data_IF_742252775864
#
_entry.id   IF_742252775864
#
_cell.length_a   1.000
_cell.length_b   1.000
_cell.length_c   1.000
_cell.angle_alpha   90.00
_cell.angle_beta   90.00
_cell.angle_gamma   90.00
#
_symmetry.space_group_name_H-M   'P 1'
#
loop_
_entity.id
_entity.type
_entity.pdbx_description
1 polymer ?
#
# COMPACT_ATOMS: atom_id res chain seq x y z
N UNK A 1 10.32 29.27 1.39
CA UNK A 1 9.75 29.15 0.30
C UNK A 1 8.25 28.76 -0.20
N UNK A 2 7.06 29.34 -0.27
CA UNK A 2 5.30 29.10 -0.19
C UNK A 2 5.35 28.69 -1.12
N UNK A 3 4.76 27.35 -1.12
CA UNK A 3 3.95 26.84 -2.37
C UNK A 3 3.08 27.20 -3.17
N UNK A 4 2.74 27.42 -4.51
CA UNK A 4 1.81 28.34 -5.08
C UNK A 4 0.36 28.70 -4.64
N UNK A 5 -0.16 29.75 -4.28
CA UNK A 5 -1.38 28.96 -3.80
C UNK A 5 -3.00 28.84 -3.73
N UNK A 6 -2.43 27.41 -4.91
CA UNK A 6 -3.24 26.57 -4.89
C UNK A 6 -3.06 24.87 -4.63
N UNK A 7 -1.65 25.01 -4.28
CA UNK A 7 -1.03 23.46 -4.45
C UNK A 7 -1.68 23.15 -2.95
N UNK A 8 -2.13 21.48 -2.83
CA UNK A 8 -2.80 21.00 -1.77
C UNK A 8 -1.41 20.69 -1.04
N UNK A 9 -1.30 20.71 0.27
CA UNK A 9 -0.26 20.12 0.59
C UNK A 9 -0.28 18.79 1.41
N UNK A 10 0.05 17.86 0.78
CA UNK A 10 0.07 16.10 2.18
C UNK A 10 0.73 16.67 3.32
N UNK A 11 -0.43 15.71 4.44
CA UNK A 11 0.01 16.08 5.75
C UNK A 11 -0.28 14.67 6.25
N UNK A 12 0.65 14.11 6.70
CA UNK A 12 0.51 12.98 7.86
C UNK A 12 -0.70 12.74 9.03
N UNK A 13 -1.50 11.90 8.88
CA UNK A 13 -2.56 12.14 9.59
C UNK A 13 -2.56 11.11 11.30
N UNK A 14 -2.86 11.30 12.51
CA UNK A 14 -2.67 10.64 13.65
C UNK A 14 -3.58 9.60 13.08
N UNK A 15 -3.86 8.61 13.13
CA UNK A 15 -4.51 7.20 13.20
C UNK A 15 -4.29 6.26 14.38
N UNK A 16 -5.36 5.58 14.85
CA UNK A 16 -5.65 4.28 15.88
C UNK A 16 -6.27 3.36 15.12
N UNK A 17 -5.76 1.79 15.24
CA UNK A 17 -7.06 1.36 14.60
C UNK A 17 -6.93 0.23 15.90
N UNK A 18 -8.54 -0.35 16.05
CA UNK A 18 -8.73 -1.27 17.34
C UNK A 18 -8.90 -3.09 16.65
N UNK A 19 -7.92 -3.78 16.28
CA UNK A 19 -7.98 -5.15 15.89
C UNK A 19 -8.40 -6.06 16.48
N UNK A 20 -8.81 -5.64 17.68
CA UNK A 20 -9.23 -6.92 19.58
C UNK A 20 -10.38 -8.08 18.67
N UNK A 21 -11.17 -7.34 18.28
CA UNK A 21 -12.42 -8.29 17.86
C UNK A 21 -12.64 -8.73 16.21
N UNK A 22 -11.37 -8.14 15.45
CA UNK A 22 -11.34 -8.68 14.06
C UNK A 22 -10.83 -10.36 14.05
N UNK A 23 -11.78 -10.82 13.31
CA UNK A 23 -11.88 -12.08 12.94
C UNK A 23 -11.06 -12.31 11.82
N UNK A 24 -9.94 -13.96 11.73
CA UNK A 24 -9.30 -14.32 10.68
C UNK A 24 -9.84 -14.20 9.35
N UNK A 25 -11.41 -14.14 8.98
CA UNK A 25 -12.14 -14.02 8.06
C UNK A 25 -12.77 -12.55 8.21
N UNK A 26 -11.91 -11.46 7.95
CA UNK A 26 -12.70 -10.13 8.24
C UNK A 26 -13.56 -9.61 7.06
N UNK A 27 -13.74 -11.05 6.01
CA UNK A 27 -14.78 -10.85 4.72
C UNK A 27 -15.54 -12.20 5.21
N UNK A 28 -16.58 -12.17 6.12
CA UNK A 28 -17.62 -13.13 6.94
C UNK A 28 -18.16 -14.28 5.30
N UNK A 29 -17.12 -15.11 5.32
CA UNK A 29 -17.58 -16.29 4.52
C UNK A 29 -17.30 -16.18 3.02
N UNK A 30 -16.01 -15.54 2.93
CA UNK A 30 -15.38 -15.23 1.92
C UNK A 30 -13.74 -14.97 2.38
N UNK A 31 -13.10 -16.50 2.47
CA UNK A 31 -11.78 -16.55 2.92
C UNK A 31 -10.82 -16.03 1.31
N UNK A 32 -11.54 -15.98 0.26
CA UNK A 32 -11.04 -16.03 -0.90
C UNK A 32 -10.35 -14.52 -1.07
N UNK A 33 -10.88 -13.52 -1.17
CA UNK A 33 -11.21 -11.54 -0.66
C UNK A 33 -10.04 -11.57 0.37
N UNK A 34 -10.63 -12.07 1.57
CA UNK A 34 -10.45 -12.01 2.99
C UNK A 34 -8.93 -12.27 2.58
N UNK A 35 -7.83 -13.30 2.13
CA UNK A 35 -6.84 -13.72 2.47
C UNK A 35 -5.53 -13.12 0.79
N UNK A 36 -6.81 -12.96 -0.28
CA UNK A 36 -6.11 -11.85 -1.34
C UNK A 36 -5.56 -10.57 -0.77
N UNK A 37 -6.41 -9.64 0.28
CA UNK A 37 -6.45 -8.37 0.48
C UNK A 37 -5.10 -8.79 1.33
N UNK A 38 -5.09 -9.44 2.80
CA UNK A 38 -4.35 -9.49 3.53
C UNK A 38 -3.11 -9.50 3.10
N UNK A 39 -2.60 -10.43 1.77
CA UNK A 39 -1.32 -10.16 1.26
C UNK A 39 -0.75 -8.83 1.53
N UNK A 40 -1.64 -7.68 1.25
CA UNK A 40 -0.83 -6.56 0.78
C UNK A 40 -0.49 -5.86 2.46
N UNK A 41 -1.12 -6.29 2.89
CA UNK A 41 -0.98 -6.38 4.61
C UNK A 41 0.31 -6.71 5.22
N UNK A 42 0.97 -8.14 4.30
CA UNK A 42 2.18 -8.42 4.75
C UNK A 42 3.40 -8.00 3.65
N UNK A 43 3.10 -7.13 2.80
CA UNK A 43 3.81 -6.12 2.02
C UNK A 43 4.44 -5.37 2.21
N UNK A 44 2.77 -4.06 2.91
CA UNK A 44 3.44 -2.84 2.91
C UNK A 44 4.06 -2.22 4.28
N UNK A 45 4.69 -3.19 4.99
CA UNK A 45 5.40 -2.73 6.04
C UNK A 45 6.97 -2.49 5.05
N UNK A 46 7.11 -3.59 5.03
CA UNK A 46 8.52 -3.51 4.45
C UNK A 46 8.96 -2.81 3.69
N UNK A 47 8.03 -2.60 2.14
CA UNK A 47 8.24 -1.78 0.99
C UNK A 47 8.08 -0.26 1.20
N UNK A 48 7.00 0.46 2.52
CA UNK A 48 6.79 1.66 2.54
C UNK A 48 8.24 1.96 3.34
N UNK A 49 8.70 1.07 4.44
CA UNK A 49 9.93 1.72 4.81
C UNK A 49 11.25 1.78 3.88
N UNK A 50 11.35 0.95 3.17
CA UNK A 50 11.54 0.66 1.15
C UNK A 50 12.12 2.35 0.64
N UNK A 51 10.65 2.62 0.48
CA UNK A 51 10.20 3.77 0.07
C UNK A 51 10.89 4.89 0.70
N UNK A 52 10.72 5.08 1.98
CA UNK A 52 11.27 5.88 3.11
C UNK A 52 12.93 5.89 2.70
N UNK A 53 13.41 5.18 2.73
CA UNK A 53 15.00 5.20 2.90
C UNK A 53 15.33 5.76 0.97
N UNK A 54 14.48 5.29 0.09
CA UNK A 54 15.19 5.84 -1.13
C UNK A 54 14.69 7.04 -1.45
N UNK A 55 13.26 7.57 -0.56
CA UNK A 55 12.86 9.27 -0.50
C UNK A 55 13.93 9.69 0.00
N UNK A 56 14.45 9.55 1.29
CA UNK A 56 15.92 10.07 1.91
C UNK A 56 17.24 10.85 1.10
N UNK A 57 17.18 9.70 0.02
CA UNK A 57 17.97 9.94 -0.67
C UNK A 57 17.98 10.89 -2.08
N UNK A 58 16.74 10.85 -2.28
CA UNK A 58 16.21 11.85 -3.09
C UNK A 58 16.23 13.07 -2.86
N UNK A 59 15.19 13.30 -2.20
CA UNK A 59 14.92 14.29 -1.23
C UNK A 59 15.78 15.45 -1.40
N UNK A 60 17.63 15.53 -1.03
CA UNK A 60 18.35 15.97 -1.33
C UNK A 60 18.61 16.71 -2.69
N UNK A 61 18.24 16.12 -3.84
CA UNK A 61 18.47 16.04 -5.13
C UNK A 61 17.21 17.15 -5.63
N UNK A 62 16.10 17.19 -5.37
CA UNK A 62 14.65 17.70 -5.32
C UNK A 62 14.96 19.05 -4.96
N UNK A 63 14.58 19.96 -6.50
CA UNK A 63 14.92 21.14 -6.92
C UNK A 63 13.96 22.29 -6.61
N UNK A 64 12.73 21.25 -7.00
CA UNK A 64 11.71 21.95 -7.07
C UNK A 64 11.15 22.33 -5.20
N UNK A 65 10.72 23.19 -4.99
CA UNK A 65 9.93 23.39 -3.72
C UNK A 65 8.46 22.34 -3.27
N UNK A 66 7.78 22.80 -4.28
CA UNK A 66 6.65 22.15 -4.59
C UNK A 66 6.59 20.78 -4.23
N UNK A 67 7.35 20.40 -4.85
CA UNK A 67 7.53 18.64 -5.35
C UNK A 67 8.08 18.09 -4.03
N UNK A 68 9.42 19.08 -3.49
CA UNK A 68 10.18 18.36 -1.81
C UNK A 68 9.17 18.36 -0.85
N UNK A 69 7.98 19.38 -0.83
CA UNK A 69 7.51 19.30 0.30
C UNK A 69 6.51 17.75 0.08
N UNK A 70 5.84 17.97 -1.19
CA UNK A 70 4.97 16.62 -1.18
C UNK A 70 5.76 15.48 -0.59
N UNK A 71 7.08 15.25 -1.39
CA UNK A 71 7.76 14.37 -1.20
C UNK A 71 8.32 14.30 0.29
N UNK A 72 8.51 14.93 1.35
CA UNK A 72 8.32 15.21 2.46
C UNK A 72 6.58 14.62 3.21
N UNK A 73 5.38 15.00 2.54
CA UNK A 73 4.34 14.76 3.17
C UNK A 73 4.11 13.67 2.85
N UNK A 74 4.57 12.57 1.89
CA UNK A 74 4.43 11.41 1.34
C UNK A 74 5.15 10.58 2.50
N UNK A 75 6.67 10.93 2.72
CA UNK A 75 7.45 10.25 3.59
C UNK A 75 7.11 10.14 5.00
N UNK A 76 6.25 11.30 5.74
CA UNK A 76 5.62 11.28 7.05
C UNK A 76 4.59 10.20 6.91
N UNK A 77 3.30 10.44 5.60
CA UNK A 77 2.61 9.27 5.38
C UNK A 77 2.71 7.45 5.72
N UNK A 78 3.88 7.49 4.76
CA UNK A 78 4.43 6.05 4.52
C UNK A 78 5.03 5.59 5.95
N UNK A 79 5.49 6.53 6.94
CA UNK A 79 5.90 6.10 7.88
C UNK A 79 4.86 5.32 8.90
N UNK A 80 3.68 6.15 8.49
CA UNK A 80 2.59 5.84 9.75
C UNK A 80 1.91 4.63 8.63
N UNK A 81 1.49 4.27 7.07
CA UNK A 81 1.01 3.61 6.90
C UNK A 81 1.75 2.25 7.65
N UNK A 82 3.30 2.37 7.26
CA UNK A 82 4.05 0.71 7.56
C UNK A 82 3.66 1.04 8.92
N UNK A 83 3.96 1.38 10.04
CA UNK A 83 3.57 0.94 11.59
C UNK A 83 1.98 0.76 11.60
N UNK A 84 1.22 0.90 10.77
CA UNK A 84 -0.31 0.83 10.56
C UNK A 84 -0.46 -0.78 10.79
N UNK A 85 0.27 -1.23 9.03
CA UNK A 85 -0.01 -2.60 8.64
C UNK A 85 0.88 -3.20 9.44
N UNK A 86 1.69 -2.88 10.57
CA UNK A 86 2.65 -3.85 10.83
C UNK A 86 2.09 -4.31 12.64
N UNK A 87 0.80 -2.89 13.06
CA UNK A 87 -0.04 -3.27 13.85
C UNK A 87 -1.39 -4.71 13.21
N UNK A 88 -1.27 -4.76 12.24
CA UNK A 88 -1.91 -5.99 11.95
C UNK A 88 -1.21 -7.16 12.16
N UNK A 89 0.25 -7.61 11.90
CA UNK A 89 1.35 -7.99 11.96
C UNK A 89 0.77 -8.46 13.56
N UNK A 90 1.58 -8.03 14.04
CA UNK A 90 1.77 -8.08 15.71
C UNK A 90 0.96 -7.85 16.24
N UNK A 91 -0.37 -7.05 16.23
CA UNK A 91 -1.33 -7.24 17.05
C UNK A 91 -2.60 -8.30 16.48
N UNK A 92 -2.93 -8.76 15.23
CA UNK A 92 -3.76 -9.35 14.68
C UNK A 92 -3.44 -10.13 14.39
N UNK A 93 -2.56 -10.77 13.95
CA UNK A 93 -1.96 -12.27 13.54
C UNK A 93 -1.66 -13.05 14.50
N UNK A 94 -0.60 -12.12 15.14
CA UNK A 94 -0.33 -13.41 16.49
C UNK A 94 -1.40 -13.47 17.60
N UNK A 95 -1.93 -13.04 17.56
CA UNK A 95 -3.44 -12.71 18.51
C UNK A 95 -4.54 -14.13 18.00
N UNK A 96 -4.41 -14.41 16.28
CA UNK A 96 -4.67 -15.76 15.90
C UNK A 96 -4.06 -16.64 15.93
N UNK A 97 -2.68 -16.37 16.43
CA UNK A 97 -1.81 -17.56 16.12
C UNK A 97 -0.81 -17.93 14.95
N UNK A 98 -1.48 -17.07 13.74
CA UNK A 98 -0.81 -17.49 12.32
C UNK A 98 0.58 -17.19 12.03
N UNK A 99 1.53 -17.83 12.30
CA UNK A 99 2.64 -17.28 12.00
C UNK A 99 3.22 -16.50 10.21
N UNK A 100 3.04 -15.19 10.28
CA UNK A 100 3.69 -14.43 9.21
C UNK A 100 4.71 -14.47 8.69
N UNK A 101 6.03 -14.61 9.63
CA UNK A 101 7.57 -14.14 9.44
C UNK A 101 7.86 -15.45 8.50
N UNK A 102 7.39 -16.67 7.89
CA UNK A 102 8.01 -16.89 6.60
C UNK A 102 8.00 -16.57 5.83
N UNK A 103 6.71 -15.99 4.95
CA UNK A 103 6.86 -14.42 3.91
C UNK A 103 7.20 -13.27 4.43
N UNK A 104 6.93 -12.62 5.51
CA UNK A 104 7.71 -11.74 5.59
C UNK A 104 9.31 -11.12 5.33
N UNK A 105 9.71 -12.38 5.39
CA UNK A 105 11.18 -12.39 5.48
C UNK A 105 11.55 -12.48 4.15
N UNK A 106 10.73 -13.15 3.42
CA UNK A 106 10.76 -13.21 1.48
C UNK A 106 10.78 -12.08 0.83
N UNK A 107 9.50 -10.87 1.67
CA UNK A 107 9.50 -9.56 0.64
C UNK A 107 10.67 -8.70 1.74
N UNK A 108 11.21 -9.30 2.78
CA UNK A 108 12.20 -8.07 3.84
C UNK A 108 13.53 -8.32 2.61
N UNK A 109 13.81 -9.55 2.33
CA UNK A 109 15.00 -10.07 0.76
C UNK A 109 15.10 -9.25 -0.03
N UNK A 110 13.44 -9.33 -0.41
CA UNK A 110 13.59 -8.36 -1.96
C UNK A 110 13.51 -6.66 -1.59
N UNK A 111 13.20 -6.39 -0.55
CA UNK A 111 13.60 -4.65 -0.50
C UNK A 111 15.36 -4.65 0.24
N UNK A 112 15.71 -5.23 0.53
CA UNK A 112 17.36 -5.21 1.76
C UNK A 112 18.17 -5.46 0.30
N UNK A 113 17.90 -6.64 -0.22
CA UNK A 113 18.84 -7.40 -1.59
C UNK A 113 18.78 -7.04 -2.47
N UNK A 114 18.10 -7.17 -3.15
CA UNK A 114 17.26 -6.85 -4.78
C UNK A 114 16.69 -5.53 -5.29
N UNK A 115 16.42 -4.65 -4.20
CA UNK A 115 16.16 -3.65 -4.27
C UNK A 115 17.05 -2.47 -3.35
N UNK A 116 17.92 -3.08 -2.49
CA UNK A 116 18.83 -2.80 -1.91
C UNK A 116 20.35 -1.70 -1.97
N UNK A 117 21.17 -1.89 -1.18
CA UNK A 117 22.04 -0.89 -1.66
C UNK A 117 23.07 -1.51 -2.45
N UNK A 118 23.10 -3.27 -2.43
CA UNK A 118 23.88 -3.56 -3.14
C UNK A 118 23.40 -4.91 -4.51
N UNK A 119 22.95 -4.43 -4.93
CA UNK A 119 21.81 -5.35 -6.20
C UNK A 119 22.56 -6.13 -6.78
N UNK A 120 22.31 -7.44 -6.47
CA UNK A 120 22.80 -8.76 -7.50
C UNK A 120 24.69 -8.71 -6.68
N UNK A 121 24.93 -8.10 -5.49
CA UNK A 121 26.26 -7.75 -4.98
C UNK A 121 26.70 -6.48 -6.14
N UNK A 122 26.56 -5.93 -6.51
CA UNK A 122 26.79 -4.82 -7.31
C UNK A 122 26.94 -3.29 -5.91
N UNK A 123 28.02 -2.96 -6.45
CA UNK A 123 28.07 -1.77 -5.37
C UNK A 123 27.65 -0.61 -5.74
N UNK A 124 26.58 -0.53 -6.64
CA UNK A 124 26.17 0.68 -7.36
C UNK A 124 24.79 1.42 -6.14
N UNK A 125 24.86 1.30 -5.08
CA UNK A 125 23.78 1.75 -4.52
C UNK A 125 23.62 3.36 -4.27
N UNK A 126 24.73 3.64 -3.92
CA UNK A 126 25.18 5.05 -4.02
C UNK A 126 24.61 5.81 -5.30
N UNK A 127 24.77 5.32 -6.21
CA UNK A 127 24.90 6.04 -7.85
C UNK A 127 23.47 6.77 -7.96
N UNK A 128 23.60 8.05 -8.94
CA UNK A 128 21.97 8.35 -9.34
C UNK A 128 21.63 7.76 -9.71
N UNK A 129 22.09 6.80 -10.72
CA UNK A 129 21.45 5.60 -11.87
C UNK A 129 20.35 4.62 -11.11
N UNK A 130 21.16 4.03 -10.19
CA UNK A 130 20.18 3.24 -9.31
C UNK A 130 19.05 3.98 -8.48
N UNK A 131 19.33 4.73 -7.79
CA UNK A 131 18.43 5.73 -6.82
C UNK A 131 17.70 5.55 -8.01
N UNK A 132 17.64 6.15 -9.15
CA UNK A 132 16.67 6.61 -10.38
C UNK A 132 15.93 5.39 -10.81
N UNK A 133 16.52 3.78 -10.81
CA UNK A 133 15.76 2.73 -10.67
C UNK A 133 14.90 2.44 -9.86
N UNK A 134 15.29 2.36 -8.39
CA UNK A 134 14.90 2.67 -7.32
C UNK A 134 13.06 3.47 -7.49
N UNK A 135 13.24 4.52 -7.70
CA UNK A 135 12.41 5.37 -8.07
C UNK A 135 11.41 5.17 -9.25
N UNK A 136 11.89 4.37 -10.18
CA UNK A 136 10.69 4.23 -11.13
C UNK A 136 9.86 2.94 -10.55
N UNK A 137 10.71 1.92 -9.32
CA UNK A 137 9.93 0.80 -9.34
C UNK A 137 8.97 1.32 -8.71
N UNK A 138 9.18 2.35 -7.63
CA UNK A 138 8.20 3.14 -6.75
C UNK A 138 6.83 3.77 -7.35
N UNK A 139 7.38 4.40 -8.34
CA UNK A 139 6.15 4.75 -9.40
C UNK A 139 5.59 4.16 -9.94
N UNK A 140 6.21 2.67 -10.33
CA UNK A 140 5.10 1.39 -10.67
C UNK A 140 4.23 0.81 -9.66
N UNK A 141 5.03 1.09 -8.43
CA UNK A 141 4.32 0.40 -7.05
C UNK A 141 2.85 1.25 -6.88
N UNK A 142 3.29 3.12 -7.04
CA UNK A 142 2.07 3.69 -6.55
C UNK A 142 1.01 4.00 -7.69
N UNK A 143 1.33 3.83 -9.20
CA UNK A 143 0.18 3.54 -9.98
C UNK A 143 -0.94 2.67 -9.71
N UNK A 144 -0.17 1.13 -9.03
CA UNK A 144 -1.26 -0.14 -8.71
C UNK A 144 -1.69 0.81 -7.20
N UNK A 145 -1.02 1.02 -6.50
CA UNK A 145 -1.76 1.57 -5.01
C UNK A 145 -2.75 2.74 -5.14
N UNK A 146 -2.50 3.72 -6.05
CA UNK A 146 -3.53 4.46 -6.20
C UNK A 146 -4.53 4.43 -6.85
N UNK A 147 -4.63 3.15 -7.72
CA UNK A 147 -5.35 2.48 -8.68
C UNK A 147 -6.51 1.65 -7.59
N UNK A 148 -5.89 1.20 -6.97
CA UNK A 148 -6.61 0.23 -5.21
C UNK A 148 -7.26 1.34 -4.41
N UNK A 149 -6.45 2.39 -4.29
CA UNK A 149 -6.63 3.58 -3.40
C UNK A 149 -8.11 3.87 -3.95
N UNK A 150 -8.26 4.08 -5.24
CA UNK A 150 -9.37 4.73 -5.64
C UNK A 150 -10.88 3.56 -5.95
N UNK A 151 -9.78 2.35 -6.00
CA UNK A 151 -11.12 1.27 -5.90
C UNK A 151 -12.05 0.95 -4.44
N UNK A 152 -10.83 1.08 -3.51
CA UNK A 152 -11.24 0.81 -2.07
C UNK A 152 -12.50 1.69 -1.58
N UNK A 153 -11.99 3.33 -1.83
CA UNK A 153 -13.06 4.21 -1.52
C UNK A 153 -14.01 4.19 -2.39
N UNK A 154 -14.38 3.09 -3.12
CA UNK A 154 -15.86 2.42 -4.24
C UNK A 154 -16.26 1.74 -4.07
N UNK A 155 -15.36 0.72 -2.97
CA UNK A 155 -15.88 -0.53 -2.66
C UNK A 155 -17.31 -1.02 -1.86
N UNK A 156 -17.98 -0.87 -2.34
CA UNK A 156 -19.44 -1.28 -2.11
C UNK A 156 -19.74 -2.26 -1.60
N UNK A 157 -19.12 -3.20 -2.03
CA UNK A 157 -19.63 -4.69 -1.74
C UNK A 157 -18.84 -4.78 -0.35
N UNK A 158 -17.95 -4.17 0.11
CA UNK A 158 -17.78 -4.15 1.97
C UNK A 158 -18.57 -3.42 2.88
N UNK A 159 -19.56 -2.35 1.96
CA UNK A 159 -20.26 -1.87 2.99
C UNK A 159 -22.06 -2.62 3.46
N UNK A 160 -21.92 -4.05 3.24
CA UNK A 160 -22.84 -4.54 3.17
C UNK A 160 -23.25 -5.46 4.51
N UNK A 161 -22.15 -5.05 5.79
CA UNK A 161 -21.93 -5.46 6.91
C UNK A 161 -21.10 -6.96 7.08
N UNK A 162 -21.09 -7.05 6.08
CA UNK A 162 -20.03 -8.85 5.96
C UNK A 162 -18.49 -8.18 6.28
N UNK A 163 -18.39 -7.53 6.58
CA UNK A 163 -16.54 -6.77 6.13
C UNK A 163 -16.46 -6.34 7.48
N UNK A 164 -15.72 -6.98 8.28
CA UNK A 164 -15.07 -6.16 9.29
C UNK A 164 -14.46 -4.40 9.68
N UNK A 165 -15.29 -3.81 10.08
CA UNK A 165 -15.30 -1.92 9.80
C UNK A 165 -13.64 -1.45 10.20
N UNK A 166 -13.09 -2.03 10.95
CA UNK A 166 -11.62 -1.83 11.57
C UNK A 166 -10.71 -1.56 10.64
N UNK A 167 -10.74 -3.12 9.66
CA UNK A 167 -9.88 -3.60 8.74
C UNK A 167 -10.55 -2.88 7.22
N UNK A 168 -11.94 -2.59 6.68
CA UNK A 168 -12.02 -1.70 5.55
C UNK A 168 -11.64 -0.01 6.10
N UNK A 169 -11.60 0.38 7.17
CA UNK A 169 -11.21 1.76 7.51
C UNK A 169 -9.67 2.05 7.07
N UNK A 170 -8.76 0.87 7.81
CA UNK A 170 -7.57 0.89 7.31
C UNK A 170 -6.57 0.76 6.09
N UNK A 171 -7.64 -0.15 4.95
CA UNK A 171 -7.34 0.16 3.69
C UNK A 171 -8.30 1.42 3.03
N UNK A 172 -9.37 1.88 3.63
CA UNK A 172 -9.72 2.84 3.03
C UNK A 172 -8.71 4.24 3.17
N UNK A 173 -8.66 4.14 4.69
CA UNK A 173 -7.54 5.43 5.35
C UNK A 173 -6.50 5.83 4.37
N UNK A 174 -5.42 4.51 4.34
CA UNK A 174 -4.10 4.37 3.07
C UNK A 174 -4.62 4.34 1.85
N UNK A 175 -5.34 3.53 1.48
CA UNK A 175 -5.92 3.83 0.20
C UNK A 175 -6.88 5.51 -0.65
N UNK A 176 -6.31 5.86 0.48
CA UNK A 176 -7.29 7.30 0.29
C UNK A 176 -5.62 8.43 -0.22
N UNK A 177 -4.93 7.95 0.80
CA UNK A 177 -2.98 8.93 0.91
C UNK A 177 -3.04 8.20 -0.24
N UNK A 178 -3.01 6.73 -0.75
CA UNK A 178 -2.36 6.65 -1.83
C UNK A 178 -2.99 7.28 -2.86
N UNK A 179 -4.23 7.58 -3.49
CA UNK A 179 -4.31 8.86 -3.95
C UNK A 179 -3.89 9.97 -4.05
N UNK A 180 -3.63 10.51 -2.84
CA UNK A 180 -2.99 11.80 -2.68
C UNK A 180 -1.39 11.48 -3.37
N UNK A 181 -0.55 10.54 -3.21
CA UNK A 181 0.09 10.20 -3.17
C UNK A 181 0.76 9.52 -5.00
N UNK A 182 -0.60 9.65 -5.96
CA UNK A 182 0.00 8.80 -7.16
C UNK A 182 0.51 9.69 -7.85
N UNK A 183 0.75 11.19 -7.96
CA UNK A 183 1.75 11.78 -9.11
C UNK A 183 2.87 11.67 -8.15
N UNK A 184 3.21 11.91 -6.59
CA UNK A 184 4.44 12.67 -5.93
C UNK A 184 5.24 11.19 -6.58
N UNK A 185 5.47 10.20 -6.64
CA UNK A 185 6.13 9.17 -6.99
C UNK A 185 6.72 9.33 -8.13
N UNK A 186 5.90 9.70 -9.53
CA UNK A 186 6.01 9.62 -10.49
C UNK A 186 7.11 10.95 -10.83
N UNK A 187 6.68 12.17 -10.10
CA UNK A 187 6.81 13.31 -10.43
C UNK A 187 8.59 13.46 -10.07
N UNK A 188 8.50 13.08 -9.07
CA UNK A 188 9.95 12.45 -8.04
C UNK A 188 10.76 11.53 -9.28
N UNK A 189 10.83 10.41 -9.93
CA UNK A 189 11.16 9.98 -10.92
C UNK A 189 11.87 10.87 -12.27
N UNK A 190 10.76 11.29 -12.83
CA UNK A 190 10.78 12.36 -13.36
C UNK A 190 11.76 13.54 -13.46
N UNK A 191 12.16 14.04 -12.23
CA UNK A 191 12.08 15.33 -11.74
C UNK A 191 14.17 14.57 -11.74
N UNK A 192 14.38 13.80 -11.41
CA UNK A 192 15.87 13.13 -10.96
C UNK A 192 16.04 12.60 -12.89
N UNK A 193 15.71 12.94 -13.91
CA UNK A 193 15.97 12.35 -15.38
C UNK A 193 15.60 10.93 -15.39
N UNK A 194 13.88 10.36 -15.00
CA UNK A 194 13.53 9.16 -15.59
C UNK A 194 13.36 9.32 -16.66
N UNK A 195 13.11 8.60 -17.83
CA UNK A 195 12.60 8.05 -18.93
C UNK A 195 11.21 7.22 -19.08
N UNK A 196 10.98 6.96 -20.34
CA UNK A 196 9.78 6.13 -21.04
C UNK A 196 10.08 4.77 -21.19
N UNK A 197 11.43 4.04 -21.32
CA UNK A 197 12.18 3.02 -21.57
C UNK A 197 12.04 2.51 -20.37
N UNK A 198 12.72 3.21 -19.62
CA UNK A 198 12.58 2.80 -17.67
C UNK A 198 12.20 2.52 -17.52
N UNK A 199 10.93 3.54 -17.25
CA UNK A 199 9.46 3.25 -16.64
C UNK A 199 8.74 2.27 -17.25
N UNK A 200 8.73 1.65 -18.66
CA UNK A 200 7.90 0.72 -19.05
C UNK A 200 8.56 -0.67 -18.60
N UNK A 201 9.86 -0.83 -18.72
CA UNK A 201 10.93 -1.96 -18.26
C UNK A 201 10.75 -2.34 -16.85
N UNK A 202 10.23 -1.13 -16.14
CA UNK A 202 10.19 -1.12 -14.00
C UNK A 202 8.57 -2.02 -13.97
N UNK A 203 8.05 -1.18 -15.08
CA UNK A 203 6.18 -1.40 -14.89
C UNK A 203 5.89 -2.86 -15.14
N UNK A 204 6.74 -3.66 -16.22
CA UNK A 204 7.05 -4.82 -16.64
C UNK A 204 7.05 -5.78 -15.45
N UNK A 205 8.25 -5.60 -14.70
CA UNK A 205 9.21 -6.12 -13.68
C UNK A 205 7.96 -6.03 -12.53
N UNK A 206 7.37 -4.96 -12.13
CA UNK A 206 6.45 -4.76 -11.00
C UNK A 206 5.27 -5.72 -11.10
N UNK A 207 4.46 -5.97 -12.75
CA UNK A 207 3.32 -6.56 -12.30
C UNK A 207 4.27 -7.74 -12.35
N UNK A 208 5.17 -8.79 -12.56
CA UNK A 208 5.27 -9.83 -12.34
C UNK A 208 6.02 -10.01 -10.95
N UNK A 209 6.26 -9.36 -10.17
CA UNK A 209 6.83 -9.66 -8.90
C UNK A 209 5.64 -9.47 -7.50
N UNK A 210 4.68 -8.40 -8.05
CA UNK A 210 3.29 -8.24 -7.18
C UNK A 210 2.45 -9.41 -7.70
N UNK A 211 2.46 -9.92 -8.68
CA UNK A 211 1.44 -10.76 -9.26
C UNK A 211 2.22 -11.83 -8.33
N UNK A 212 3.27 -12.73 -8.13
CA UNK A 212 4.08 -13.59 -7.92
C UNK A 212 3.56 -13.46 -6.42
N UNK A 213 4.20 -12.12 -5.34
CA UNK A 213 3.90 -11.95 -4.10
C UNK A 213 2.16 -11.94 -3.63
N UNK A 214 1.54 -11.65 -4.47
CA UNK A 214 0.22 -11.28 -4.55
C UNK A 214 -0.48 -13.26 -4.39
N UNK A 215 0.10 -13.56 -5.93
CA UNK A 215 -0.58 -15.08 -5.64
C UNK A 215 0.24 -16.22 -4.62
N UNK A 216 1.13 -15.85 -4.01
CA UNK A 216 1.74 -16.62 -3.56
C UNK A 216 1.53 -16.40 -1.49
N UNK A 217 1.07 -15.34 -1.57
CA UNK A 217 0.89 -14.50 -0.50
C UNK A 217 -0.80 -15.29 0.25
N UNK A 218 -1.25 -14.90 -1.35
CA UNK A 218 -2.99 -15.79 -1.05
C UNK A 218 -3.35 -16.76 -0.45
N UNK A 219 -2.28 -17.66 -1.43
CA UNK A 219 -2.23 -19.28 -0.75
C UNK A 219 -1.27 -19.73 0.84
N UNK A 220 -0.55 -18.49 0.74
CA UNK A 220 0.21 -18.82 2.44
C UNK A 220 -0.96 -18.34 3.39
N UNK A 221 -1.33 -17.42 3.17
CA UNK A 221 -2.61 -17.12 4.18
C UNK A 221 -3.78 -17.82 4.11
N UNK A 222 -4.32 -18.40 3.06
CA UNK A 222 -5.02 -19.06 3.32
C UNK A 222 -4.94 -20.76 3.67
N UNK A 223 -3.36 -21.33 3.36
CA UNK A 223 -2.99 -21.81 4.29
C UNK A 223 -3.01 -22.50 5.81
N UNK A 224 -3.18 -21.04 6.19
CA UNK A 224 -2.98 -21.14 7.94
C UNK A 224 -4.65 -20.60 8.58
N UNK A 225 -5.57 -20.56 7.84
CA UNK A 225 -6.83 -20.39 8.16
C UNK A 225 -7.50 -21.80 8.35
N UNK A 226 -8.06 -22.09 9.55
CA UNK A 226 -8.48 -23.52 9.80
C UNK A 226 -9.69 -23.26 9.13
N UNK A 227 -10.43 -22.45 9.04
CA UNK A 227 -12.02 -21.75 8.72
C UNK A 227 -12.03 -21.87 6.86
N UNK A 228 -10.81 -21.66 6.31
CA UNK A 228 -11.03 -21.36 4.72
C UNK A 228 -11.33 -22.75 4.14
N UNK A 229 -11.22 -23.96 4.77
CA UNK A 229 -10.93 -25.35 3.39
C UNK A 229 -10.26 -25.50 2.48
N UNK A 230 -10.75 -25.43 1.48
CA UNK A 230 -9.82 -25.36 -0.10
C UNK A 230 -9.99 -24.30 -0.28
N UNK A 231 -8.38 -24.06 -1.07
CA UNK A 231 -8.04 -22.96 -1.89
C UNK A 231 -8.37 -23.45 -3.30
N UNK A 232 -9.39 -22.76 -4.29
CA UNK A 232 -9.55 -22.89 -5.47
C UNK A 232 -8.77 -22.07 -6.39
N UNK A 233 -7.41 -22.02 -5.85
CA UNK A 233 -6.63 -21.23 -6.57
C UNK A 233 -6.73 -19.72 -7.07
N UNK A 234 -5.61 -19.05 -7.01
CA UNK A 234 -6.32 -17.42 -7.51
C UNK A 234 -6.72 -17.13 -8.25
N UNK A 235 -6.67 -17.58 -9.50
CA UNK A 235 -7.57 -16.79 -10.73
C UNK A 235 -9.03 -17.05 -10.07
N UNK A 236 -9.39 -18.43 -10.05
CA UNK A 236 -10.72 -18.86 -9.28
C UNK A 236 -11.07 -17.53 -8.12
N UNK A 237 -10.28 -17.74 -6.93
CA UNK A 237 -10.36 -17.20 -6.04
C UNK A 237 -10.40 -15.08 -6.09
N UNK A 238 -9.68 -14.73 -7.06
CA UNK A 238 -9.78 -13.60 -7.49
C UNK A 238 -11.57 -12.97 -8.30
N UNK A 239 -12.10 -14.12 -9.57
CA UNK A 239 -13.12 -13.90 -9.85
C UNK A 239 -14.17 -14.24 -8.98
N UNK A 240 -14.07 -15.21 -7.88
CA UNK A 240 -15.29 -15.14 -6.93
C UNK A 240 -15.80 -14.16 -6.63
N UNK A 241 -14.12 -13.40 -5.44
CA UNK A 241 -14.17 -12.20 -4.77
C UNK A 241 -14.74 -10.98 -5.39
N UNK A 242 -14.46 -10.97 -7.27
CA UNK A 242 -15.29 -10.02 -7.79
C UNK A 242 -16.40 -10.30 -7.98
N UNK A 243 -17.67 -11.32 -8.06
CA UNK A 243 -18.63 -11.87 -8.20
C UNK A 243 -19.84 -11.04 -6.85
N UNK A 244 -18.36 -11.05 -5.86
CA UNK A 244 -19.46 -10.91 -4.55
C UNK A 244 -19.20 -9.10 -4.28
N UNK A 245 -18.43 -8.65 -5.03
CA UNK A 245 -17.98 -7.23 -5.41
C UNK A 245 -17.17 -6.92 -4.00
N UNK A 246 -15.81 -7.88 -3.37
CA UNK A 246 -14.90 -7.82 -2.33
C UNK A 246 -13.75 -7.74 -3.45
N UNK A 247 -13.46 -7.86 -4.73
CA UNK A 247 -12.43 -7.49 -5.12
C UNK A 247 -12.53 -6.79 -6.18
N UNK A 248 -11.72 -5.79 -7.04
CA UNK A 248 -11.66 -5.34 -8.40
C UNK A 248 -11.56 -6.10 -9.38
N UNK A 249 -12.26 -5.35 -10.55
CA UNK A 249 -11.65 -6.38 -11.51
C UNK A 249 -10.88 -6.64 -12.15
N UNK A 250 -10.20 -7.54 -12.61
CA UNK A 250 -9.34 -8.25 -12.70
C UNK A 250 -8.82 -7.49 -14.21
N UNK A 251 -9.97 -7.74 -15.21
CA UNK A 251 -9.68 -6.85 -16.12
C UNK A 251 -9.24 -5.19 -16.23
N UNK A 252 -10.27 -4.54 -15.82
CA UNK A 252 -10.06 -2.76 -14.92
C UNK A 252 -8.53 -2.78 -14.28
N UNK A 253 -8.39 -3.84 -13.27
CA UNK A 253 -6.88 -3.53 -12.84
C UNK A 253 -5.26 -3.81 -14.40
N UNK A 254 -5.72 -4.71 -15.19
CA UNK A 254 -4.87 -5.19 -16.25
C UNK A 254 -5.03 -3.80 -17.07
N UNK A 255 -6.29 -3.16 -17.41
CA UNK A 255 -6.57 -2.06 -18.22
C UNK A 255 -5.85 -0.60 -17.46
N UNK A 256 -5.23 -0.26 -16.25
CA UNK A 256 -4.52 0.54 -15.59
C UNK A 256 -3.45 0.42 -15.60
N UNK A 257 -3.04 -0.80 -15.82
CA UNK A 257 -1.48 -1.30 -15.76
C UNK A 257 -1.13 -0.45 -17.16
N UNK A 258 -1.89 -1.21 -17.74
CA UNK A 258 -1.76 -1.19 -19.66
C UNK A 258 -1.37 0.40 -19.88
N UNK A 259 -2.29 1.32 -18.66
CA UNK A 259 -2.43 2.80 -19.14
C UNK A 259 -0.91 3.47 -18.99
N UNK A 260 -0.28 2.88 -18.21
CA UNK A 260 1.06 3.39 -18.03
C UNK A 260 2.40 3.10 -19.21
N UNK A 261 1.80 2.18 -19.60
CA UNK A 261 2.93 2.20 -21.21
C UNK A 261 2.66 3.38 -22.18
N UNK A 262 1.59 4.05 -21.93
CA UNK A 262 1.04 5.06 -22.64
C UNK A 262 2.64 6.05 -22.70
N UNK A 263 3.32 6.68 -23.89
CA UNK A 263 4.04 7.43 -24.23
C UNK A 263 3.74 8.54 -23.06
N UNK A 264 2.42 9.15 -23.40
CA UNK A 264 1.77 10.98 -22.79
C UNK A 264 1.30 10.38 -21.66
N UNK A 265 1.35 8.92 -20.70
CA UNK A 265 1.42 8.89 -19.37
C UNK A 265 1.58 9.85 -18.58
N UNK A 266 -0.05 10.18 -17.56
CA UNK A 266 0.83 10.82 -16.52
C UNK A 266 -0.25 10.67 -15.73
N UNK A 267 -0.26 10.23 -14.34
CA UNK A 267 -0.39 9.87 -13.19
C UNK A 267 -1.61 10.68 -12.14
N UNK A 268 -1.99 12.12 -13.04
CA UNK A 268 -2.30 13.54 -12.34
C UNK A 268 -3.93 12.98 -12.55
N UNK A 269 -4.45 12.34 -13.67
CA UNK A 269 -5.90 11.72 -14.22
C UNK A 269 -6.46 10.69 -13.80
N UNK A 270 -5.34 10.06 -12.56
CA UNK A 270 -6.00 9.15 -11.67
C UNK A 270 -6.69 9.38 -10.51
N UNK A 271 -7.81 8.78 -9.62
CA UNK A 271 -8.55 8.64 -8.65
C UNK A 271 -8.56 10.48 -8.71
N UNK A 272 -8.97 10.98 -7.73
CA UNK A 272 -9.58 12.23 -6.98
C UNK A 272 -9.20 12.89 -5.55
N UNK A 273 -8.62 13.66 -6.02
CA UNK A 273 -7.71 13.96 -4.44
C UNK A 273 -9.14 14.89 -3.58
N UNK A 274 -10.04 15.29 -4.24
CA UNK A 274 -11.54 15.91 -3.27
C UNK A 274 -11.67 14.48 -2.53
N UNK A 275 -12.17 13.74 -3.47
CA UNK A 275 -13.13 12.52 -2.77
C UNK A 275 -11.92 11.54 -1.87
N UNK A 276 -10.41 11.29 -2.05
CA UNK A 276 -9.67 10.80 -0.96
C UNK A 276 -9.55 11.70 0.57
N UNK A 277 -9.42 13.47 0.53
CA UNK A 277 -9.81 14.28 1.14
C UNK A 277 -11.22 14.10 2.30
N UNK A 278 -11.98 13.79 0.97
CA UNK A 278 -13.42 13.88 2.28
C UNK A 278 -13.65 12.66 2.48
N UNK A 279 -12.75 11.43 2.23
CA UNK A 279 -12.91 10.10 3.28
C UNK A 279 -12.10 10.60 4.29
N UNK A 280 -11.00 11.00 4.00
CA UNK A 280 -9.49 11.08 5.63
C UNK A 280 -10.19 12.28 6.24
N UNK A 281 -10.80 13.56 6.10
CA UNK A 281 -12.19 13.72 7.15
C UNK A 281 -13.03 13.13 7.92
N UNK A 282 -13.40 11.76 7.35
CA UNK A 282 -14.21 10.87 7.84
C UNK A 282 -13.80 10.03 8.99
N UNK A 283 -12.34 9.57 8.42
CA UNK A 283 -12.10 7.60 8.66
C UNK A 283 -12.66 8.12 10.61
N UNK A 284 -12.72 6.66 10.86
CA UNK A 284 -13.10 6.63 12.17
C UNK A 284 -11.68 6.49 13.24
N UNK A 285 -10.93 6.06 12.15
CA UNK A 285 -9.34 5.75 12.87
C UNK A 285 -8.83 7.30 13.12
N UNK A 286 -8.92 8.26 12.16
CA UNK A 286 -8.41 9.83 12.70
C UNK A 286 -8.82 10.44 13.42
N UNK A 287 -10.27 9.83 13.59
CA UNK A 287 -11.15 10.99 14.32
C UNK A 287 -10.73 10.07 16.13
N UNK A 288 -10.72 8.92 16.09
CA UNK A 288 -10.31 8.08 17.23
C UNK A 288 -9.42 8.49 17.73
N UNK A 289 -8.28 9.13 17.13
CA UNK A 289 -6.90 9.57 17.61
C UNK A 289 -6.64 11.18 17.72
N UNK A 290 -7.52 11.76 17.21
CA UNK A 290 -7.88 13.37 17.50
C UNK A 290 -8.74 13.19 19.14
N UNK A 291 -8.94 12.47 19.46
CA UNK A 291 -10.03 12.15 21.10
C UNK A 291 -9.40 11.87 22.06
N UNK A 292 -7.59 11.45 21.51
CA UNK A 292 -6.75 10.81 23.03
C UNK A 292 -6.34 9.35 22.56
N UNK A 293 -7.32 8.81 22.71
CA UNK A 293 -7.10 7.18 22.17
C UNK A 293 -5.60 6.65 22.30
N UNK A 294 -4.63 6.80 23.74
CA UNK A 294 -3.49 6.56 23.99
C UNK A 294 -3.56 4.93 23.02
N UNK A 295 -2.23 4.43 22.52
CA UNK A 295 -1.66 3.03 22.53
C UNK A 295 -1.16 2.53 24.02
N UNK A 296 -1.94 1.32 24.33
CA UNK A 296 -1.38 0.48 25.64
C UNK A 296 -1.97 0.88 26.74
N UNK A 297 -2.66 1.43 27.43
CA UNK A 297 -2.91 1.42 28.24
C UNK A 297 -4.41 1.16 29.06
N UNK A 298 -4.85 0.12 28.54
CA UNK A 298 -5.95 -0.70 29.79
C UNK A 298 -4.87 -1.71 30.81
N UNK A 299 -5.09 -1.24 31.51
CA UNK A 299 -4.01 -2.27 32.90
C UNK A 299 -5.32 -3.03 33.01
N UNK A 300 -4.85 -4.26 33.26
CA UNK A 300 -5.98 -4.67 33.77
C UNK A 300 -6.80 -4.46 35.10
N UNK A 301 -7.58 -4.77 34.63
CA UNK A 301 -8.62 -4.38 36.62
C UNK A 301 -8.03 -5.53 37.47
N UNK A 302 -7.06 -4.93 38.74
CA UNK A 302 -6.45 -5.56 39.66
C UNK A 302 -8.11 -6.19 40.45
N UNK A 303 -8.11 -7.02 40.17
CA UNK A 303 -9.07 -8.48 41.51
C UNK A 303 -8.57 -8.06 42.42
#
# INVERSE_FOLDING_TARGET
MNAPENHYLIKARHVKFDFSNTPIQWIKGDPESTHIINTLNLLFPEGELWFCRVYNKALPLITDPALRADAEGFLRQEAVHSRSHNGVLKHYYERHGIDTQPFTQRVNRLFTKLLGEEPFGLKIGHTRFWLRQQLSVIAALEHFFGYLGNWILHARGLDDGSADPAIVDLLRWHGAEEVEHRTVAFDIYRHLGGNYVERSIHMTIVIGVLLYFIVTGSRFMYKRDPSAGFYPGFAIAWWLGKRRNHLPSFVKTIAAALRYYRPSYTPHNEGSTEEALAYLARSPAAQTAAHGGNWGAQKPAAS
#
